data_IF_147402861902
#
_entry.id   IF_147402861902
#
_cell.length_a   1.000
_cell.length_b   1.000
_cell.length_c   1.000
_cell.angle_alpha   90.00
_cell.angle_beta   90.00
_cell.angle_gamma   90.00
#
_symmetry.space_group_name_H-M   'P 1'
#
loop_
_entity.id
_entity.type
_entity.pdbx_description
1 polymer ?
#
# COMPACT_ATOMS: atom_id res chain seq x y z
N UNK A 1 29.43 -9.47 7.01
CA UNK A 1 28.83 -11.31 8.29
C UNK A 1 27.29 -10.68 7.67
N UNK A 2 26.69 -11.57 6.67
CA UNK A 2 25.35 -11.41 6.04
C UNK A 2 24.27 -11.91 7.27
N UNK A 3 23.40 -10.68 7.46
CA UNK A 3 22.64 -10.79 8.55
C UNK A 3 21.26 -11.69 7.37
N UNK A 4 21.24 -12.92 6.84
CA UNK A 4 20.39 -13.71 6.35
C UNK A 4 18.88 -13.38 6.87
N UNK A 5 17.95 -12.15 6.23
CA UNK A 5 16.89 -11.91 6.51
C UNK A 5 15.37 -13.14 6.13
N UNK A 6 15.97 -14.52 5.60
CA UNK A 6 15.43 -15.56 5.61
C UNK A 6 15.15 -15.70 7.49
N UNK A 7 13.73 -15.82 7.47
CA UNK A 7 13.54 -16.61 8.64
C UNK A 7 13.73 -18.08 8.85
N UNK A 8 14.45 -18.48 10.31
CA UNK A 8 14.89 -19.56 10.61
C UNK A 8 14.31 -20.21 11.76
N UNK A 9 12.80 -20.94 11.22
CA UNK A 9 12.06 -21.75 12.08
C UNK A 9 12.47 -23.18 12.83
N UNK A 10 12.17 -23.11 13.58
CA UNK A 10 11.75 -24.47 14.42
C UNK A 10 10.65 -24.95 14.78
N UNK A 11 10.43 -26.08 14.38
CA UNK A 11 9.06 -26.85 14.17
C UNK A 11 9.16 -27.64 15.47
N UNK A 12 7.59 -27.07 16.32
CA UNK A 12 7.41 -28.25 17.76
C UNK A 12 6.10 -28.70 17.36
N UNK A 13 5.22 -29.94 17.41
CA UNK A 13 4.48 -31.13 17.04
C UNK A 13 3.78 -30.43 17.75
N UNK A 14 2.20 -30.20 17.82
CA UNK A 14 1.70 -30.56 18.85
C UNK A 14 0.16 -30.23 18.00
N UNK A 15 -1.09 -31.10 17.79
CA UNK A 15 -2.33 -31.36 16.96
C UNK A 15 -3.34 -30.76 18.06
N UNK A 16 -4.20 -29.75 18.26
CA UNK A 16 -5.13 -29.50 18.29
C UNK A 16 -5.24 -28.37 19.80
N UNK A 17 -4.47 -27.46 19.94
CA UNK A 17 -5.09 -26.81 21.22
C UNK A 17 -5.30 -24.69 20.38
N UNK A 18 -6.48 -24.53 21.27
CA UNK A 18 -6.76 -23.01 20.82
C UNK A 18 -5.52 -21.66 21.33
N UNK A 19 -4.41 -21.77 20.75
CA UNK A 19 -3.33 -21.27 20.69
C UNK A 19 -2.61 -20.69 19.73
N UNK A 20 -3.35 -20.25 19.00
CA UNK A 20 -3.46 -19.20 18.27
C UNK A 20 -2.45 -17.74 18.60
N UNK A 21 -2.33 -17.60 20.36
CA UNK A 21 -1.44 -17.07 20.93
C UNK A 21 -0.04 -17.45 21.01
N UNK A 22 0.25 -18.65 20.66
CA UNK A 22 1.98 -19.19 21.19
C UNK A 22 2.57 -19.54 19.82
N UNK A 23 2.06 -18.70 18.41
CA UNK A 23 2.90 -18.89 17.52
C UNK A 23 3.91 -17.59 17.27
N UNK A 24 5.05 -17.81 17.80
CA UNK A 24 6.63 -17.24 17.54
C UNK A 24 6.81 -16.52 18.00
N UNK A 25 7.47 -16.28 19.24
CA UNK A 25 8.21 -15.16 19.49
C UNK A 25 9.44 -14.44 18.09
N UNK A 26 9.27 -13.32 17.54
CA UNK A 26 9.87 -13.15 16.49
C UNK A 26 10.55 -11.45 17.44
N UNK A 27 12.02 -11.81 17.04
CA UNK A 27 12.64 -10.55 18.23
C UNK A 27 12.36 -10.46 19.42
N UNK A 28 12.01 -11.68 20.01
CA UNK A 28 11.55 -11.24 21.43
C UNK A 28 9.83 -10.68 21.45
N UNK A 29 8.87 -10.67 20.40
CA UNK A 29 8.11 -9.78 20.55
C UNK A 29 6.51 -11.66 20.75
N UNK A 30 5.94 -10.89 21.17
CA UNK A 30 4.31 -12.00 20.70
C UNK A 30 3.79 -11.44 19.58
N UNK A 31 3.15 -12.35 18.72
CA UNK A 31 2.19 -12.09 17.33
C UNK A 31 1.38 -10.81 17.40
N UNK A 32 0.63 -10.86 18.34
CA UNK A 32 -0.38 -9.52 18.31
C UNK A 32 0.52 -8.17 18.45
N UNK A 33 1.67 -7.97 19.44
CA UNK A 33 2.86 -7.03 18.77
C UNK A 33 2.96 -6.67 17.77
N UNK A 34 3.71 -7.93 17.15
CA UNK A 34 4.14 -7.67 15.70
C UNK A 34 3.21 -7.18 14.84
N UNK A 35 2.04 -7.51 15.27
CA UNK A 35 0.90 -7.07 14.22
C UNK A 35 0.45 -5.41 14.52
N UNK A 36 0.42 -5.20 15.41
CA UNK A 36 0.37 -4.23 16.30
C UNK A 36 1.27 -3.10 15.69
N UNK A 37 2.16 -3.02 16.00
CA UNK A 37 3.59 -2.69 15.36
C UNK A 37 3.73 -2.59 13.74
N UNK A 38 3.53 -3.21 12.87
CA UNK A 38 2.76 -3.45 12.00
C UNK A 38 1.46 -2.16 11.28
N UNK A 39 0.89 -2.44 12.18
CA UNK A 39 -0.21 -1.61 12.02
C UNK A 39 -0.14 0.03 12.19
N UNK A 40 0.33 0.09 13.31
CA UNK A 40 1.08 1.59 13.92
C UNK A 40 1.69 2.36 12.63
N UNK A 41 2.61 1.31 12.44
CA UNK A 41 4.14 1.92 11.07
C UNK A 41 2.94 2.00 9.78
N UNK A 42 2.44 1.71 9.65
CA UNK A 42 1.34 1.97 8.17
C UNK A 42 0.26 2.89 8.68
N UNK A 43 -0.29 3.15 9.70
CA UNK A 43 -1.05 4.23 9.79
C UNK A 43 -0.10 5.71 10.61
N UNK A 44 1.11 5.62 10.38
CA UNK A 44 1.77 6.41 10.69
C UNK A 44 2.25 7.49 9.73
N UNK A 45 2.81 6.04 8.34
CA UNK A 45 3.40 5.89 6.89
C UNK A 45 2.19 6.73 6.20
N UNK A 46 0.56 6.48 6.23
CA UNK A 46 -0.35 6.76 5.64
C UNK A 46 -0.93 8.65 5.92
N UNK A 47 -0.89 8.82 7.18
CA UNK A 47 -0.88 10.19 8.05
C UNK A 47 -0.13 10.80 7.06
N UNK A 48 1.63 10.64 7.64
CA UNK A 48 2.19 11.35 7.29
C UNK A 48 2.34 11.80 5.65
N UNK A 49 1.74 10.77 4.81
CA UNK A 49 1.90 10.90 3.12
C UNK A 49 0.48 11.21 2.89
N UNK A 50 -0.42 11.50 3.69
CA UNK A 50 -1.59 12.14 3.17
C UNK A 50 -1.69 12.93 2.33
N UNK A 51 -1.06 14.24 2.59
CA UNK A 51 -1.30 15.27 1.93
C UNK A 51 -1.00 15.37 0.28
N UNK A 52 0.30 14.49 0.23
CA UNK A 52 0.78 13.88 -1.20
C UNK A 52 -0.10 13.39 -1.88
N UNK A 53 -0.84 12.04 -1.60
CA UNK A 53 -1.80 11.40 -1.56
C UNK A 53 -2.98 11.86 -2.40
N UNK A 54 -3.55 13.02 -1.50
CA UNK A 54 -4.55 13.76 -1.62
C UNK A 54 -4.43 14.59 -3.24
N UNK A 55 -3.35 15.24 -3.21
CA UNK A 55 -2.60 15.60 -4.55
C UNK A 55 -2.16 14.78 -5.61
N UNK A 56 -1.97 13.58 -5.67
CA UNK A 56 -1.96 12.58 -6.29
C UNK A 56 -3.39 12.15 -6.91
N UNK A 57 -4.21 12.34 -6.11
CA UNK A 57 -5.30 11.58 -6.64
C UNK A 57 -6.09 13.00 -7.48
N UNK A 58 -6.05 14.18 -6.93
CA UNK A 58 -6.99 15.01 -7.79
C UNK A 58 -6.03 15.31 -9.48
N UNK A 59 -4.59 14.63 -9.19
CA UNK A 59 -4.01 14.39 -10.43
C UNK A 59 -4.67 13.70 -11.61
N UNK A 60 -4.98 12.56 -10.75
CA UNK A 60 -5.38 11.35 -11.74
C UNK A 60 -6.92 11.32 -11.32
N UNK A 61 -7.34 11.68 -11.13
CA UNK A 61 -9.59 11.67 -10.68
C UNK A 61 -9.88 12.38 -12.24
N UNK A 62 -9.49 13.64 -12.56
CA UNK A 62 -10.41 14.26 -13.32
C UNK A 62 -9.49 14.95 -14.32
N UNK A 63 -9.91 15.07 -15.50
CA UNK A 63 -10.04 16.30 -16.65
C UNK A 63 -10.80 17.95 -16.07
N UNK A 64 -10.53 18.89 -17.16
CA UNK A 64 -11.03 20.25 -15.99
C UNK A 64 -12.31 20.43 -15.85
N UNK A 65 -12.92 20.59 -14.19
CA UNK A 65 -12.10 21.88 -13.67
C UNK A 65 -11.25 21.83 -12.44
N UNK A 66 -10.99 20.16 -12.20
CA UNK A 66 -10.27 19.56 -11.23
C UNK A 66 -8.49 19.96 -11.41
N UNK A 67 -8.28 21.25 -12.29
CA UNK A 67 -6.83 21.46 -12.29
C UNK A 67 -6.38 22.50 -11.33
N UNK A 68 -5.08 22.19 -10.14
CA UNK A 68 -4.12 23.57 -10.24
C UNK A 68 -3.33 23.72 -11.44
N UNK A 69 -3.48 24.70 -11.82
CA UNK A 69 -2.60 24.92 -13.10
C UNK A 69 -0.64 24.32 -12.60
N UNK A 70 -0.54 24.34 -11.02
CA UNK A 70 0.65 24.44 -10.45
C UNK A 70 1.52 23.02 -10.17
N UNK A 71 2.52 22.59 -10.69
CA UNK A 71 2.71 21.41 -10.22
C UNK A 71 3.25 21.04 -8.81
N UNK A 72 3.57 20.10 -8.52
CA UNK A 72 3.39 19.19 -6.97
C UNK A 72 3.49 20.55 -6.05
N UNK A 73 4.87 21.16 -6.18
CA UNK A 73 5.48 22.13 -4.97
C UNK A 73 4.69 23.15 -4.89
N UNK A 74 4.37 23.65 -5.92
CA UNK A 74 3.25 24.87 -5.75
C UNK A 74 2.00 24.48 -5.07
N UNK A 75 1.45 23.62 -5.28
CA UNK A 75 -0.33 22.91 -4.91
C UNK A 75 0.19 22.34 -3.44
N UNK A 76 1.17 22.30 -2.72
CA UNK A 76 1.55 22.01 -1.38
C UNK A 76 1.56 23.54 -0.80
N UNK A 77 2.18 24.52 -1.47
CA UNK A 77 2.53 25.72 -1.13
C UNK A 77 1.09 26.39 -0.85
N UNK A 78 0.22 26.27 -1.80
CA UNK A 78 -1.04 27.00 -2.15
C UNK A 78 -2.29 26.58 -1.44
N UNK A 79 -2.24 25.48 -1.20
CA UNK A 79 -3.42 24.57 -0.91
C UNK A 79 -3.65 24.41 0.73
N UNK A 80 -4.46 24.70 1.19
CA UNK A 80 -5.81 24.86 2.70
C UNK A 80 -4.64 23.52 3.10
N UNK A 81 -3.98 23.17 3.51
CA UNK A 81 -3.45 21.96 5.08
C UNK A 81 -4.76 20.95 5.56
N UNK A 82 -5.62 21.67 6.10
CA UNK A 82 -6.84 21.16 6.51
C UNK A 82 -7.49 20.47 5.58
N UNK A 83 -7.82 20.86 4.08
CA UNK A 83 -8.21 20.33 2.79
C UNK A 83 -7.18 19.03 2.27
N UNK A 84 -6.18 19.11 2.48
CA UNK A 84 -5.02 17.80 2.43
C UNK A 84 -5.38 16.96 3.24
N UNK A 85 -6.02 16.85 4.41
CA UNK A 85 -6.06 15.65 5.02
C UNK A 85 -7.58 15.63 5.21
N UNK A 86 -8.37 15.83 4.37
CA UNK A 86 -9.68 14.92 3.98
C UNK A 86 -10.03 13.92 3.23
N UNK A 87 -10.35 13.08 4.50
CA UNK A 87 -10.52 11.20 4.17
C UNK A 87 -9.30 10.62 4.70
N UNK A 88 -9.08 11.48 5.99
CA UNK A 88 -7.68 10.37 6.72
C UNK A 88 -8.25 9.62 7.18
N UNK A 89 -9.26 9.87 7.88
CA UNK A 89 -9.52 9.06 8.91
C UNK A 89 -10.50 7.65 8.23
N UNK A 90 -10.96 8.03 6.97
CA UNK A 90 -12.00 6.13 6.27
C UNK A 90 -10.33 6.08 5.70
N UNK A 91 -9.08 6.14 5.42
CA UNK A 91 -7.77 5.53 5.35
C UNK A 91 -7.17 4.40 6.83
N UNK A 92 -7.55 5.88 7.81
CA UNK A 92 -6.76 5.31 8.98
C UNK A 92 -7.88 3.47 9.63
N UNK A 93 -9.05 4.18 9.57
CA UNK A 93 -10.52 3.16 9.53
C UNK A 93 -10.74 2.04 8.91
N UNK A 94 -9.95 1.77 7.42
CA UNK A 94 -9.57 0.86 6.63
C UNK A 94 -8.51 0.07 7.09
N UNK A 95 -7.36 0.91 7.22
CA UNK A 95 -6.00 0.16 7.19
C UNK A 95 -5.45 -0.99 8.32
N UNK A 96 -6.41 -0.63 9.90
CA UNK A 96 -6.17 -1.68 10.47
C UNK A 96 -6.31 -3.02 10.05
N UNK A 97 -7.92 -3.23 10.04
CA UNK A 97 -8.81 -4.57 9.55
C UNK A 97 -8.07 -4.93 8.62
N UNK A 98 -7.57 -4.04 7.33
CA UNK A 98 -6.43 -4.82 6.09
C UNK A 98 -5.45 -5.66 6.33
N UNK A 99 -4.80 -4.72 7.19
CA UNK A 99 -3.99 -5.30 8.24
C UNK A 99 -3.90 -6.67 8.99
N UNK A 100 -4.80 -6.37 9.64
CA UNK A 100 -5.05 -7.96 10.45
C UNK A 100 -5.26 -9.11 8.79
N UNK A 101 -5.82 -8.43 8.37
CA UNK A 101 -6.22 -9.65 7.19
C UNK A 101 -5.39 -10.33 6.39
N UNK A 102 -4.46 -9.38 5.86
CA UNK A 102 -3.07 -9.89 5.13
C UNK A 102 -2.25 -10.35 6.70
N UNK A 103 -2.04 -10.38 7.60
CA UNK A 103 -1.03 -11.16 8.48
C UNK A 103 -1.60 -12.69 8.34
N UNK A 104 -3.17 -12.22 8.82
CA UNK A 104 -4.03 -13.85 9.20
C UNK A 104 -4.02 -14.82 8.16
N UNK A 105 -4.13 -14.33 6.70
CA UNK A 105 -4.34 -14.89 5.65
C UNK A 105 -2.94 -15.50 5.33
N UNK A 106 -2.07 -14.29 5.35
CA UNK A 106 -0.16 -15.02 4.76
C UNK A 106 0.10 -16.17 6.04
N UNK A 107 -0.29 -15.66 6.85
CA UNK A 107 0.05 -16.91 7.85
C UNK A 107 -0.42 -18.22 7.87
N UNK A 108 -2.00 -18.68 7.62
CA UNK A 108 -2.50 -19.34 7.01
C UNK A 108 -2.62 -19.74 5.38
N UNK A 109 -1.85 -19.08 4.99
CA UNK A 109 -1.78 -19.92 3.21
C UNK A 109 -0.37 -20.22 3.55
N UNK A 110 0.45 -19.73 4.46
CA UNK A 110 1.85 -20.48 4.93
C UNK A 110 1.44 -21.70 5.38
N UNK A 111 1.00 -22.41 6.32
CA UNK A 111 0.53 -22.98 7.13
C UNK A 111 0.21 -24.21 6.17
N UNK A 112 -1.08 -23.57 5.10
CA UNK A 112 -1.62 -24.79 4.79
C UNK A 112 -0.32 -25.54 3.40
N UNK A 113 0.27 -24.51 2.82
CA UNK A 113 1.21 -24.84 1.51
C UNK A 113 2.11 -25.31 2.24
N UNK A 114 2.68 -25.27 3.21
CA UNK A 114 4.12 -26.07 3.95
C UNK A 114 3.47 -27.32 4.40
N UNK A 115 2.27 -27.82 4.58
CA UNK A 115 2.24 -29.25 5.08
C UNK A 115 2.55 -30.33 4.34
N UNK A 116 3.32 -30.47 2.61
CA UNK A 116 4.30 -31.10 2.85
C UNK A 116 5.41 -30.79 2.12
N UNK A 117 6.34 -30.04 2.18
CA UNK A 117 7.27 -28.55 1.43
C UNK A 117 8.34 -27.87 2.77
N UNK A 118 9.31 -27.90 2.18
CA UNK A 118 10.06 -26.90 3.25
C UNK A 118 9.34 -25.52 3.01
N UNK A 119 9.05 -25.67 4.41
CA UNK A 119 8.62 -24.29 4.75
C UNK A 119 9.47 -22.92 4.32
N UNK A 120 10.77 -22.95 3.75
CA UNK A 120 11.67 -21.80 3.39
C UNK A 120 11.47 -22.17 1.66
N UNK A 121 10.86 -22.52 1.03
CA UNK A 121 10.46 -22.34 -0.16
C UNK A 121 10.11 -21.38 -0.53
N UNK A 122 10.64 -20.35 -1.66
CA UNK A 122 10.12 -19.45 -1.76
C UNK A 122 9.27 -18.89 -2.83
N UNK A 123 8.41 -19.94 -2.97
CA UNK A 123 7.24 -20.12 -4.16
C UNK A 123 5.87 -20.22 -2.51
N UNK A 124 6.30 -20.95 -2.25
CA UNK A 124 5.35 -20.63 -0.83
C UNK A 124 4.87 -19.26 -0.11
N UNK A 125 6.17 -18.62 0.22
CA UNK A 125 6.41 -17.52 0.40
C UNK A 125 5.47 -16.53 -0.60
N UNK A 126 5.83 -16.35 -1.55
CA UNK A 126 5.53 -15.68 -2.63
C UNK A 126 3.74 -16.39 -3.26
N UNK A 127 3.23 -17.11 -3.12
CA UNK A 127 1.93 -17.69 -2.97
C UNK A 127 1.05 -17.13 -1.67
N UNK A 128 1.65 -17.42 -0.12
CA UNK A 128 1.14 -16.96 0.42
C UNK A 128 0.78 -15.29 0.93
N UNK A 129 1.87 -14.43 -0.34
CA UNK A 129 1.66 -13.35 0.45
C UNK A 129 0.73 -12.91 -1.21
N UNK A 130 0.47 -13.18 -2.22
CA UNK A 130 -0.20 -12.89 -3.23
C UNK A 130 -2.13 -13.50 -2.63
N UNK A 131 -2.29 -14.76 -1.73
CA UNK A 131 -3.53 -14.18 -1.29
C UNK A 131 -3.78 -13.44 0.04
N UNK A 132 -3.13 -13.25 0.53
CA UNK A 132 -2.61 -12.26 1.90
C UNK A 132 -3.43 -10.73 0.65
N UNK A 133 -2.50 -10.40 -0.18
CA UNK A 133 -2.58 -9.27 -0.77
C UNK A 133 -3.86 -9.08 -1.36
N UNK A 134 -4.71 -9.74 -2.07
CA UNK A 134 -5.73 -9.69 -2.50
C UNK A 134 -7.10 -9.73 -1.60
N UNK A 135 -6.67 -10.77 -0.55
CA UNK A 135 -7.55 -11.09 0.87
C UNK A 135 -7.67 -9.60 1.39
N UNK A 136 -6.73 -8.69 1.25
CA UNK A 136 -6.79 -7.42 2.28
C UNK A 136 -6.78 -6.72 1.63
N UNK A 137 -6.67 -6.28 -0.01
CA UNK A 137 -6.86 -5.49 -0.84
C UNK A 137 -8.86 -5.25 -0.69
N UNK A 138 -9.73 -6.63 -0.87
CA UNK A 138 -10.80 -6.58 -0.71
C UNK A 138 -11.89 -5.98 0.38
N UNK A 139 -10.75 -5.95 1.59
CA UNK A 139 -11.08 -5.42 2.78
C UNK A 139 -10.66 -3.61 3.01
N UNK A 140 -9.57 -3.20 2.03
CA UNK A 140 -9.22 -1.74 2.07
C UNK A 140 -9.94 -1.35 1.24
N UNK A 141 -10.47 -1.68 -0.28
CA UNK A 141 -10.93 -1.00 -1.15
C UNK A 141 -12.12 -0.52 -0.66
N UNK A 142 -13.42 -0.44 -0.32
CA UNK A 142 -14.12 0.09 0.15
C UNK A 142 -13.86 1.60 0.87
N UNK A 143 -13.06 1.36 1.70
CA UNK A 143 -12.47 2.78 2.35
C UNK A 143 -11.58 3.11 1.49
N UNK A 144 -10.73 2.75 0.34
CA UNK A 144 -9.90 3.50 -0.36
C UNK A 144 -10.49 4.52 -1.32
N UNK A 145 -12.29 3.57 -2.05
CA UNK A 145 -13.28 4.67 -2.94
C UNK A 145 -13.68 5.61 -1.98
N UNK A 146 -14.04 5.48 -0.19
CA UNK A 146 -14.39 7.10 0.59
C UNK A 146 -13.39 7.72 0.38
N UNK A 147 -11.94 7.10 0.76
CA UNK A 147 -10.49 8.26 0.66
C UNK A 147 -10.81 9.01 -0.49
N UNK A 148 -10.90 8.28 -1.48
CA UNK A 148 -10.50 9.25 -2.92
C UNK A 148 -11.33 9.84 -3.00
N UNK A 149 -12.79 9.60 -2.79
CA UNK A 149 -14.06 10.67 -3.30
C UNK A 149 -14.21 12.00 -2.41
N UNK A 150 -13.67 11.72 -0.80
CA UNK A 150 -13.46 12.81 -0.19
C UNK A 150 -12.22 13.66 -0.53
N UNK A 151 -11.05 13.40 -0.99
CA UNK A 151 -9.55 13.95 -1.57
C UNK A 151 -10.11 15.11 -2.88
N UNK A 152 -11.24 14.65 -3.55
CA UNK A 152 -11.45 15.81 -4.87
C UNK A 152 -12.00 17.04 -3.85
N UNK A 153 -11.51 17.90 -5.13
CA UNK A 153 -11.42 19.26 -4.98
C UNK A 153 -13.37 19.51 -4.84
N UNK A 154 -13.45 20.18 -3.69
CA UNK A 154 -14.99 20.64 -3.63
C UNK A 154 -15.93 19.24 -3.59
N UNK A 155 -15.32 18.44 -2.66
CA UNK A 155 -15.89 17.37 -2.60
C UNK A 155 -17.33 17.37 -1.74
N UNK A 156 -18.74 17.15 -2.61
CA UNK A 156 -19.65 16.73 -1.79
C UNK A 156 -20.30 16.62 -0.54
N UNK A 157 -19.63 15.37 -0.33
CA UNK A 157 -19.17 14.76 1.06
C UNK A 157 -18.82 15.46 2.12
N UNK A 158 -19.58 15.46 3.54
CA UNK A 158 -19.46 16.28 4.73
C UNK A 158 -18.15 15.70 5.47
N UNK A 159 -18.37 14.37 5.42
CA UNK A 159 -17.22 13.23 5.73
C UNK A 159 -17.27 11.83 5.22
N UNK A 160 -16.91 10.89 6.26
CA UNK A 160 -17.32 9.51 5.59
C UNK A 160 -17.87 8.57 5.59
N UNK A 161 -19.05 8.93 6.89
CA UNK A 161 -20.37 8.84 6.70
C UNK A 161 -21.17 9.12 5.56
N UNK A 162 -21.10 10.01 5.83
CA UNK A 162 -22.34 10.87 4.58
C UNK A 162 -21.55 10.33 3.43
N UNK A 163 -20.36 10.11 3.34
CA UNK A 163 -20.03 9.50 1.93
C UNK A 163 -20.21 8.16 2.07
N UNK A 164 -20.42 7.33 2.32
CA UNK A 164 -21.27 6.06 2.71
C UNK A 164 -22.35 5.57 2.80
N UNK A 165 -23.21 6.97 3.06
CA UNK A 165 -25.06 6.90 3.30
C UNK A 165 -25.34 7.32 1.68
N UNK A 166 -24.34 7.94 1.43
CA UNK A 166 -24.96 9.00 -0.30
C UNK A 166 -24.45 8.05 -1.37
N UNK A 167 -23.00 7.10 -1.18
CA UNK A 167 -22.43 6.27 -2.36
C UNK A 167 -23.65 5.31 -2.50
N UNK A 168 -24.00 4.40 -1.50
CA UNK A 168 -24.92 3.57 -1.23
C UNK A 168 -26.41 3.30 -1.84
N UNK A 169 -26.78 4.63 -1.15
CA UNK A 169 -28.69 5.18 -1.99
C UNK A 169 -28.41 5.77 -3.43
N UNK A 170 -27.07 5.84 -3.76
CA UNK A 170 -27.20 6.21 -5.15
C UNK A 170 -26.64 5.66 -6.52
N UNK A 171 -25.64 4.93 -5.67
CA UNK A 171 -24.60 4.01 -6.91
C UNK A 171 -24.99 2.40 -5.97
N UNK A 172 -25.30 2.38 -4.90
CA UNK A 172 -24.92 1.34 -4.66
C UNK A 172 -23.66 0.61 -3.72
N UNK A 173 -23.92 -0.92 -3.36
CA UNK A 173 -22.88 -1.17 -2.50
C UNK A 173 -22.05 -1.93 -3.79
N UNK A 174 -22.10 -2.39 -4.72
CA UNK A 174 -21.13 -2.12 -5.94
C UNK A 174 -19.88 -1.40 -6.21
N UNK A 175 -20.39 0.27 -5.93
CA UNK A 175 -20.11 1.13 -5.75
C UNK A 175 -18.56 1.40 -5.36
N UNK A 176 -18.42 0.56 -4.32
CA UNK A 176 -17.09 0.53 -3.32
C UNK A 176 -16.68 -0.37 -3.62
N UNK A 177 -16.41 -1.47 -4.53
CA UNK A 177 -15.37 -2.59 -5.32
C UNK A 177 -15.28 -2.47 -6.56
N UNK A 178 -15.59 -1.18 -7.11
CA UNK A 178 -15.74 -1.19 -8.70
C UNK A 178 -14.00 -1.39 -9.12
N UNK A 179 -13.04 -0.58 -8.70
CA UNK A 179 -11.90 -0.48 -8.68
C UNK A 179 -10.92 -2.05 -8.15
N UNK A 180 -11.89 -2.84 -7.58
CA UNK A 180 -10.79 -4.29 -6.90
C UNK A 180 -10.21 -4.44 -7.46
N UNK A 181 -10.84 -5.07 -8.77
CA UNK A 181 -10.30 -5.73 -10.09
C UNK A 181 -8.98 -5.15 -10.50
N UNK A 182 -8.80 -4.42 -10.50
CA UNK A 182 -7.52 -2.80 -11.33
C UNK A 182 -6.52 -3.33 -10.12
N UNK A 183 -6.46 -3.02 -8.60
CA UNK A 183 -5.92 -3.02 -7.74
C UNK A 183 -5.85 -4.47 -7.61
N UNK A 184 -6.37 -5.65 -7.92
CA UNK A 184 -5.63 -6.95 -8.06
C UNK A 184 -4.73 -7.29 -8.97
N UNK A 185 -5.07 -6.81 -10.57
CA UNK A 185 -4.28 -6.89 -11.50
C UNK A 185 -3.03 -5.69 -11.36
N UNK A 186 -2.81 -4.62 -10.72
CA UNK A 186 -1.79 -4.17 -10.44
C UNK A 186 -1.20 -4.24 -9.78
N UNK A 187 -1.22 -5.58 -9.00
CA UNK A 187 -0.18 -5.65 -7.84
C UNK A 187 0.43 -6.70 -8.71
N UNK A 188 0.29 -7.76 -9.39
CA UNK A 188 1.50 -8.18 -10.50
C UNK A 188 2.48 -7.79 -11.18
N UNK A 189 2.65 -6.37 -11.74
CA UNK A 189 3.37 -5.96 -12.38
C UNK A 189 3.92 -4.89 -11.50
N UNK A 190 3.74 -4.31 -10.54
CA UNK A 190 4.01 -4.04 -9.42
C UNK A 190 5.29 -4.41 -8.86
N UNK A 191 4.32 -5.70 -8.20
CA UNK A 191 6.07 -6.84 -7.48
C UNK A 191 6.98 -7.17 -8.62
N UNK A 192 6.22 -7.38 -9.85
CA UNK A 192 7.40 -7.87 -10.87
C UNK A 192 8.39 -6.79 -11.04
N UNK A 193 7.81 -5.43 -11.45
CA UNK A 193 9.40 -4.61 -11.80
C UNK A 193 9.73 -4.44 -10.56
N UNK A 194 9.34 -3.95 -9.28
CA UNK A 194 9.98 -4.07 -7.93
C UNK A 194 10.76 -4.76 -7.78
N UNK A 195 10.64 -6.45 -7.35
CA UNK A 195 11.79 -7.23 -7.61
C UNK A 195 13.06 -7.70 -8.94
N UNK A 196 12.64 -7.32 -9.82
CA UNK A 196 13.44 -7.16 -10.58
C UNK A 196 14.43 -5.86 -10.69
N UNK A 197 13.76 -5.28 -10.73
CA UNK A 197 14.45 -3.49 -10.40
C UNK A 197 15.58 -3.58 -9.06
N UNK A 198 14.96 -4.12 -8.42
CA UNK A 198 15.92 -4.29 -6.79
C UNK A 198 17.34 -5.29 -6.93
N UNK A 199 16.75 -6.16 -7.49
CA UNK A 199 17.91 -7.32 -8.21
C UNK A 199 18.84 -6.89 -8.70
N UNK A 200 18.46 -5.84 -9.56
CA UNK A 200 19.40 -5.14 -10.81
C UNK A 200 20.18 -3.99 -9.65
N UNK A 201 19.57 -3.28 -9.12
CA UNK A 201 20.37 -2.46 -8.42
C UNK A 201 21.21 -2.89 -7.56
N UNK A 202 20.65 -3.89 -6.50
CA UNK A 202 21.79 -4.92 -5.67
C UNK A 202 22.67 -5.06 -6.42
N UNK A 203 22.56 -5.96 -7.62
CA UNK A 203 23.68 -6.20 -8.61
C UNK A 203 24.69 -5.37 -8.75
N UNK A 204 24.26 -4.16 -9.55
CA UNK A 204 25.12 -3.62 -9.58
C UNK A 204 26.00 -2.36 -8.98
N UNK A 205 25.53 -2.07 -7.29
CA UNK A 205 26.09 -1.76 -6.26
C UNK A 205 27.32 -2.59 -6.11
N UNK A 206 26.79 -4.07 -5.78
CA UNK A 206 27.88 -5.00 -5.60
C UNK A 206 29.09 -4.77 -6.54
N UNK A 207 28.81 -4.76 -7.22
CA UNK A 207 30.09 -4.66 -8.85
C UNK A 207 30.60 -2.94 -8.86
N UNK A 208 30.07 -2.02 -8.55
CA UNK A 208 30.77 -0.94 -8.29
C UNK A 208 31.36 -0.24 -7.34
N UNK A 209 30.87 -1.01 -5.77
CA UNK A 209 31.48 -0.81 -4.81
C UNK A 209 31.34 -2.40 -3.67
N UNK A 210 32.46 -2.97 -3.27
CA UNK A 210 32.72 -4.14 -2.63
C UNK A 210 32.76 -4.06 -1.81
N UNK A 211 33.79 -3.05 -1.05
CA UNK A 211 34.12 -2.39 0.23
C UNK A 211 32.87 -1.95 0.83
N UNK A 212 31.82 -0.79 0.24
CA UNK A 212 30.57 0.24 0.48
C UNK A 212 29.53 -1.10 1.15
N UNK A 213 29.58 -2.07 0.15
CA UNK A 213 28.37 -3.23 0.53
C UNK A 213 28.19 -3.73 1.89
N UNK A 214 29.78 -3.75 2.31
CA UNK A 214 29.36 -4.58 4.01
C UNK A 214 29.23 -3.62 4.92
N UNK A 215 29.74 -2.29 4.44
CA UNK A 215 29.81 -1.14 5.74
C UNK A 215 28.49 -0.20 6.09
N UNK A 216 27.55 -0.34 4.57
CA UNK A 216 26.95 0.49 4.65
C UNK A 216 25.54 -0.30 4.07
N UNK A 217 25.54 -1.80 4.39
CA UNK A 217 24.43 -2.18 3.71
C UNK A 217 22.66 -1.85 4.17
N UNK A 218 22.59 -0.93 5.18
CA UNK A 218 21.26 -0.55 5.16
C UNK A 218 20.87 0.29 3.81
N UNK A 219 22.01 1.30 4.37
CA UNK A 219 21.54 2.88 3.15
C UNK A 219 21.75 2.18 1.60
N UNK A 220 22.44 0.97 0.90
CA UNK A 220 22.52 0.26 -0.49
C UNK A 220 21.07 -0.51 -0.24
N UNK A 221 20.45 -1.25 0.71
CA UNK A 221 19.17 -1.88 0.46
C UNK A 221 18.06 -0.42 0.45
N UNK A 222 18.18 0.47 1.03
CA UNK A 222 16.86 1.54 1.35
C UNK A 222 17.20 1.66 -0.28
N UNK A 223 18.30 2.33 -0.77
CA UNK A 223 18.36 2.64 -2.10
C UNK A 223 18.08 2.55 -3.20
N UNK A 224 18.17 1.05 -3.15
CA UNK A 224 17.63 0.03 -3.71
C UNK A 224 16.56 -0.05 -4.25
N UNK A 225 15.87 -0.45 -2.88
CA UNK A 225 14.33 -0.26 -2.41
C UNK A 225 13.48 0.81 -3.07
N UNK A 226 14.09 1.83 -2.49
CA UNK A 226 13.36 3.18 -2.70
C UNK A 226 13.51 3.61 -4.76
N UNK A 227 14.81 2.80 -5.25
CA UNK A 227 14.59 3.44 -6.82
C UNK A 227 13.59 1.84 -7.48
N UNK A 228 14.14 1.14 -6.98
CA UNK A 228 12.82 -0.22 -7.41
C UNK A 228 10.99 0.04 -7.15
N UNK A 229 11.06 0.69 -5.69
CA UNK A 229 9.43 1.28 -5.83
C UNK A 229 9.23 2.23 -7.04
N UNK A 230 10.13 3.17 -6.87
CA UNK A 230 9.79 4.34 -7.48
C UNK A 230 9.49 3.93 -8.85
N UNK A 231 10.17 3.35 -9.25
CA UNK A 231 10.57 2.71 -10.67
C UNK A 231 8.91 1.71 -11.33
N UNK A 232 9.00 1.25 -9.97
CA UNK A 232 8.00 0.18 -10.29
C UNK A 232 6.48 0.76 -10.13
N UNK A 233 6.17 1.99 -9.52
CA UNK A 233 5.14 3.22 -9.19
C UNK A 233 5.24 3.86 -10.51
N UNK A 234 6.21 4.44 -11.38
CA UNK A 234 6.04 4.77 -12.61
C UNK A 234 5.38 3.89 -14.02
N UNK A 235 5.92 2.83 -13.66
CA UNK A 235 5.32 1.62 -14.74
C UNK A 235 3.82 1.33 -14.04
N UNK A 236 3.38 1.32 -13.08
CA UNK A 236 1.91 0.86 -12.52
C UNK A 236 1.40 2.08 -12.92
N UNK A 237 1.33 3.72 -12.78
CA UNK A 237 0.96 4.76 -13.15
C UNK A 237 -0.26 4.13 -14.12
N UNK A 238 -0.21 3.96 -15.55
CA UNK A 238 -1.87 3.82 -16.03
C UNK A 238 -2.67 3.15 -15.65
N UNK A 239 -2.29 1.59 -14.62
CA UNK A 239 -3.55 1.33 -13.98
C UNK A 239 -3.67 2.21 -12.86
N UNK A 240 -2.77 2.59 -12.01
CA UNK A 240 -3.05 3.53 -10.63
C UNK A 240 -4.53 3.84 -11.16
N UNK A 241 -3.98 5.67 -12.52
CA UNK A 241 -5.09 6.47 -12.96
C UNK A 241 -6.23 5.38 -13.55
N UNK A 242 -6.22 4.43 -13.82
CA UNK A 242 -7.72 3.57 -14.00
C UNK A 242 -8.42 3.51 -13.04
N UNK A 243 -7.81 2.96 -11.59
CA UNK A 243 -8.23 2.59 -10.62
C UNK A 243 -8.39 4.01 -9.44
N UNK A 244 -8.12 4.78 -9.76
CA UNK A 244 -8.13 6.49 -9.20
C UNK A 244 -9.77 6.69 -10.05
N UNK A 245 -9.74 6.55 -11.23
CA UNK A 245 -10.68 7.29 -12.19
C UNK A 245 -12.26 6.33 -11.80
N UNK A 246 -12.13 5.00 -11.73
CA UNK A 246 -13.27 4.22 -11.37
C UNK A 246 -13.66 4.58 -9.60
N UNK A 247 -12.38 4.71 -8.88
CA UNK A 247 -13.16 5.18 -7.46
C UNK A 247 -13.66 7.20 -7.67
N UNK A 248 -13.20 7.51 -8.59
CA UNK A 248 -14.12 8.97 -8.06
C UNK A 248 -15.05 9.03 -9.07
N UNK A 249 -15.63 8.15 -10.35
CA UNK A 249 -16.54 7.97 -11.07
C UNK A 249 -17.88 9.20 -10.45
N UNK A 250 -18.28 10.15 -11.18
CA UNK A 250 -19.47 10.32 -10.90
C UNK A 250 -19.17 11.44 -9.48
N UNK A 251 -18.11 11.82 -8.93
CA UNK A 251 -18.43 13.16 -8.18
C UNK A 251 -17.48 13.49 -8.84
N UNK A 252 -17.93 15.34 -8.85
CA UNK A 252 -16.95 16.48 -9.16
C UNK A 252 -16.80 16.43 -10.47
N UNK A 253 -17.84 16.00 -11.66
CA UNK A 253 -17.60 16.04 -12.89
C UNK A 253 -16.95 15.09 -13.44
N UNK A 254 -16.43 13.96 -12.81
CA UNK A 254 -15.65 13.18 -12.80
C UNK A 254 -16.40 12.07 -13.85
N UNK A 255 -16.03 11.35 -14.78
CA UNK A 255 -16.92 10.63 -15.89
C UNK A 255 -17.27 9.45 -15.22
N UNK A 256 -18.33 8.95 -15.47
CA UNK A 256 -19.29 7.69 -14.91
C UNK A 256 -18.97 6.27 -15.83
N UNK A 257 -18.35 5.68 -15.99
CA UNK A 257 -18.30 4.77 -16.46
C UNK A 257 -19.46 3.25 -16.47
N UNK A 258 -20.09 3.04 -17.44
CA UNK A 258 -20.86 1.85 -17.68
C UNK A 258 -20.11 0.40 -17.03
N UNK A 259 -18.95 0.07 -17.18
CA UNK A 259 -18.36 -1.19 -17.02
C UNK A 259 -17.03 -0.77 -16.14
N UNK A 260 -16.97 -2.13 -14.85
CA UNK A 260 -15.78 -1.73 -14.33
C UNK A 260 -14.60 -2.23 -15.02
N UNK A 261 -14.66 -2.51 -16.61
CA UNK A 261 -13.55 -3.53 -17.45
C UNK A 261 -12.40 -2.26 -17.89
N UNK A 262 -11.31 -2.71 -17.31
CA UNK A 262 -9.95 -1.89 -17.04
C UNK A 262 -9.93 -1.92 -18.48
N UNK A 263 -9.58 -2.21 -19.31
CA UNK A 263 -9.54 -2.08 -21.03
C UNK A 263 -10.57 -1.24 -21.21
N UNK A 264 -11.70 -1.44 -20.99
CA UNK A 264 -12.98 -0.34 -21.49
C UNK A 264 -12.80 1.06 -21.22
N UNK A 265 -12.42 1.49 -19.62
CA UNK A 265 -12.17 2.76 -19.20
C UNK A 265 -10.88 2.67 -19.37
N UNK A 266 -9.55 2.29 -19.99
CA UNK A 266 -8.10 2.60 -20.50
C UNK A 266 -8.58 3.65 -21.96
N UNK A 267 -9.39 2.71 -22.34
CA UNK A 267 -9.61 2.84 -24.10
C UNK A 267 -10.60 4.11 -23.95
N UNK A 268 -11.48 4.36 -23.05
CA UNK A 268 -12.34 5.54 -23.07
C UNK A 268 -11.68 6.80 -22.81
N UNK A 269 -10.70 6.70 -21.90
CA UNK A 269 -9.53 7.73 -21.21
C UNK A 269 -8.31 8.23 -22.30
N UNK A 270 -8.02 7.66 -23.01
CA UNK A 270 -7.35 7.16 -23.88
C UNK A 270 -7.99 8.20 -25.19
N UNK A 271 -8.75 7.42 -25.73
CA UNK A 271 -10.17 8.24 -26.61
C UNK A 271 -10.84 9.89 -26.26
N UNK A 272 -10.37 10.12 -25.17
CA UNK A 272 -10.95 11.53 -24.84
C UNK A 272 -9.89 12.11 -24.78
N UNK A 273 -9.10 12.26 -23.97
CA UNK A 273 -7.47 12.92 -23.37
C UNK A 273 -6.29 12.08 -23.67
N UNK A 274 -6.20 11.36 -24.43
CA UNK A 274 -5.32 10.78 -24.82
C UNK A 274 -4.41 10.15 -24.19
N UNK A 275 -3.06 10.06 -24.29
CA UNK A 275 -2.05 8.79 -23.37
C UNK A 275 -1.35 9.57 -22.62
N UNK A 276 -1.12 10.69 -22.56
CA UNK A 276 -0.61 11.95 -21.57
C UNK A 276 -1.18 11.74 -20.50
N UNK A 277 -2.50 11.73 -20.17
CA UNK A 277 -3.25 11.15 -19.27
C UNK A 277 -2.92 10.51 -17.97
N UNK A 278 -2.70 9.04 -18.82
CA UNK A 278 -1.96 7.43 -17.91
C UNK A 278 -1.15 7.84 -16.92
N UNK A 279 -0.21 8.77 -17.41
CA UNK A 279 1.16 9.43 -16.66
C UNK A 279 0.66 10.46 -15.71
N UNK A 280 -0.46 10.67 -15.71
CA UNK A 280 -0.77 12.00 -14.68
C UNK A 280 -0.38 11.51 -13.05
N UNK A 281 0.19 12.13 -12.42
CA UNK A 281 0.57 12.40 -10.83
C UNK A 281 1.87 11.27 -10.78
N UNK A 282 2.45 10.34 -11.62
CA UNK A 282 3.64 9.44 -11.64
C UNK A 282 5.08 10.06 -10.99
N UNK A 283 4.78 11.67 -11.38
CA UNK A 283 5.99 12.22 -10.34
C UNK A 283 5.92 12.29 -8.80
N UNK A 284 4.40 12.47 -8.34
CA UNK A 284 4.16 12.39 -7.17
C UNK A 284 4.47 11.08 -6.28
N UNK A 285 3.47 10.23 -7.35
CA UNK A 285 3.77 8.83 -6.77
C UNK A 285 5.37 8.14 -6.57
N UNK A 286 6.14 8.75 -7.67
CA UNK A 286 7.53 7.98 -7.36
C UNK A 286 8.38 8.98 -6.23
N UNK A 287 8.13 10.31 -6.42
CA UNK A 287 8.88 10.87 -4.95
C UNK A 287 8.60 10.62 -3.43
N UNK A 288 7.12 9.84 -3.10
CA UNK A 288 6.70 9.04 -1.70
C UNK A 288 7.31 8.09 -1.84
N UNK A 289 7.87 7.30 -2.50
CA UNK A 289 8.18 5.59 -1.88
C UNK A 289 9.02 5.62 -1.06
N UNK A 290 10.28 6.22 -1.11
CA UNK A 290 11.22 6.51 -0.23
C UNK A 290 11.08 7.00 1.01
N UNK A 291 10.74 7.97 1.24
CA UNK A 291 10.13 8.87 2.34
C UNK A 291 8.97 8.20 3.05
N UNK A 292 8.03 7.14 2.26
CA UNK A 292 6.81 6.67 2.58
C UNK A 292 7.83 5.11 3.35
N UNK A 293 8.72 4.79 2.89
CA UNK A 293 9.49 3.54 3.37
C UNK A 293 10.20 3.75 4.61
N UNK A 294 11.17 4.79 4.39
CA UNK A 294 11.71 5.13 5.60
C UNK A 294 10.95 5.55 6.92
N UNK A 295 9.61 6.47 6.84
CA UNK A 295 8.64 6.45 8.13
C UNK A 295 7.92 5.43 8.66
N UNK A 296 8.01 4.46 7.50
CA UNK A 296 7.11 3.07 7.78
C UNK A 296 8.16 2.38 8.87
N UNK A 297 9.24 1.75 7.81
CA UNK A 297 10.09 1.46 9.01
C UNK A 297 10.66 1.98 10.17
N UNK A 298 11.19 3.40 9.86
CA UNK A 298 11.77 3.93 11.44
C UNK A 298 10.39 3.77 12.50
N UNK A 299 9.10 4.11 12.12
CA UNK A 299 7.92 4.12 12.93
C UNK A 299 7.91 2.19 13.49
N UNK A 300 8.29 1.18 12.80
CA UNK A 300 8.08 0.14 12.82
C UNK A 300 9.42 -0.57 13.69
N UNK A 301 10.44 -0.36 13.76
CA UNK A 301 11.00 0.05 14.68
C UNK A 301 11.06 0.15 16.09
N UNK A 302 10.81 1.42 15.68
CA UNK A 302 10.99 2.29 17.23
C UNK A 302 9.42 1.42 17.93
N UNK A 303 8.22 0.94 17.31
CA UNK A 303 7.31 -0.17 18.15
C UNK A 303 7.77 -0.82 18.42
N UNK A 304 8.84 -1.67 17.75
CA UNK A 304 9.14 -2.93 18.15
C UNK A 304 10.14 -3.15 19.53
N UNK A 305 11.19 -1.78 19.39
CA UNK A 305 11.41 -1.78 20.39
C UNK A 305 10.70 -1.12 21.95
N UNK A 306 9.51 -0.38 21.78
CA UNK A 306 8.68 0.09 22.89
C UNK A 306 8.46 -1.46 23.42
N UNK A 307 7.60 -2.48 22.36
CA UNK A 307 7.16 -3.79 22.73
C UNK A 307 8.04 -4.53 23.89
N UNK A 308 9.28 -4.62 23.40
CA UNK A 308 10.54 -5.28 23.70
C UNK A 308 10.84 -4.96 25.31
N UNK A 309 11.04 -3.23 25.31
CA UNK A 309 11.16 -3.03 26.59
C UNK A 309 9.91 -3.02 27.83
N UNK A 310 8.88 -3.02 27.37
CA UNK A 310 7.71 -3.40 27.96
C UNK A 310 7.14 -4.93 28.36
N UNK A 311 7.96 -6.08 27.57
CA UNK A 311 8.26 -7.65 27.69
C UNK A 311 9.34 -7.55 29.24
N UNK A 312 10.04 -6.87 28.70
CA UNK A 312 10.97 -6.91 29.86
C UNK A 312 10.98 -6.19 31.34
N UNK A 313 10.30 -5.44 31.09
CA UNK A 313 9.56 -4.47 32.42
C UNK A 313 8.56 -5.50 33.08
N UNK A 314 7.28 -5.82 32.42
CA UNK A 314 6.72 -7.00 33.32
C UNK A 314 7.54 -8.53 33.51
N UNK A 315 8.66 -8.97 32.80
CA UNK A 315 9.32 -9.87 33.44
C UNK A 315 9.60 -9.76 34.97
N UNK A 316 10.02 -8.76 35.45
CA UNK A 316 11.07 -8.22 36.51
C UNK A 316 9.93 -8.03 37.83
#
# INVERSE_FOLDING_TARGET
MAADASPKFHPSPDLLSPDLTMITQHDGLRFYQYMAAGSLAGVVEHSAMFPIDTLKTRMQAGSPPCRPPLGLRAALLTENPAALYRGLSAMVLGAGPAHAVYFYVYELSKKLLSVNQNPNNPLIHASAGIFATVSSDAVLTPMDTIKQRLQLHNSPYKGVLDCIKTVRREEGIGAFFKSYKTTAVMNAPFTAVHFATYEAAKRMLVEVSPEIADDERLVVHATAGAAAGAIAAAVTTPLDVVKTQLQCQGVCGCERFSTSSIGEVFRVIVKRDGYSVLMRGWTARMLFHAPAAAICWSTYEAAKSFFQRLNEQNEK
#
